data_IF_240693206232
#
_entry.id   IF_240693206232
#
_cell.length_a   1.000
_cell.length_b   1.000
_cell.length_c   1.000
_cell.angle_alpha   90.00
_cell.angle_beta   90.00
_cell.angle_gamma   90.00
#
_symmetry.space_group_name_H-M   'P 1'
#
loop_
_entity.id
_entity.type
_entity.pdbx_description
1 polymer ?
#
# COMPACT_ATOMS: atom_id res chain seq x y z
N UNK A 1 11.56 11.24 3.19
CA UNK A 1 10.40 10.80 3.82
C UNK A 1 9.62 9.75 2.43
N UNK A 2 9.32 8.66 3.17
CA UNK A 2 8.76 7.18 2.70
C UNK A 2 7.64 6.92 2.10
N UNK A 3 6.47 6.22 1.64
CA UNK A 3 5.03 5.82 1.29
C UNK A 3 4.56 5.77 2.68
N UNK A 4 3.22 5.23 2.83
CA UNK A 4 2.59 4.79 4.43
C UNK A 4 2.99 3.34 4.31
N UNK A 5 3.23 3.37 5.61
CA UNK A 5 3.60 1.82 6.35
C UNK A 5 2.75 1.07 6.29
N UNK A 6 0.90 1.38 6.40
CA UNK A 6 0.21 0.74 6.47
C UNK A 6 -0.43 -0.15 4.77
N UNK A 7 0.55 0.60 4.07
CA UNK A 7 0.42 -0.35 2.18
C UNK A 7 1.47 -1.47 2.29
N UNK A 8 2.40 -2.02 2.97
CA UNK A 8 3.09 -3.32 3.32
C UNK A 8 2.41 -4.17 4.52
N UNK A 9 2.05 -5.19 3.91
CA UNK A 9 1.87 -6.52 5.09
C UNK A 9 3.52 -7.61 5.13
N UNK A 10 4.15 -7.03 5.90
CA UNK A 10 5.82 -7.17 6.05
C UNK A 10 5.81 -8.95 5.78
N UNK A 11 6.91 -9.26 4.79
CA UNK A 11 6.92 -10.65 4.63
C UNK A 11 5.88 -10.99 3.70
N UNK A 12 4.63 -10.30 3.20
CA UNK A 12 3.12 -10.94 2.47
C UNK A 12 3.39 -10.20 1.18
N UNK A 13 3.54 -8.44 1.12
CA UNK A 13 3.62 -7.65 -0.21
C UNK A 13 4.89 -6.92 -0.32
N UNK A 14 5.79 -6.77 0.72
CA UNK A 14 6.90 -6.44 0.94
C UNK A 14 7.68 -6.24 2.09
N UNK A 15 8.86 -5.90 2.12
CA UNK A 15 9.70 -5.15 3.10
C UNK A 15 9.49 -4.03 3.42
N UNK A 16 10.04 -3.73 4.45
CA UNK A 16 9.54 -2.10 5.06
C UNK A 16 11.51 -2.08 5.86
N UNK A 17 12.18 -0.75 4.99
CA UNK A 17 13.38 -0.75 5.71
C UNK A 17 12.97 0.33 6.49
N UNK A 18 14.42 0.60 7.67
CA UNK A 18 14.45 1.76 8.49
C UNK A 18 14.43 3.18 7.94
N UNK A 19 14.03 3.81 9.10
CA UNK A 19 13.88 5.14 8.14
C UNK A 19 15.24 6.39 8.13
N UNK A 20 15.41 6.71 6.86
CA UNK A 20 16.87 6.84 6.63
C UNK A 20 17.92 5.75 6.89
N UNK A 21 17.89 4.53 6.88
CA UNK A 21 18.55 3.36 7.23
C UNK A 21 19.51 2.76 6.14
N UNK A 22 20.72 3.10 5.00
CA UNK A 22 20.79 2.85 3.88
C UNK A 22 21.36 1.40 4.23
N UNK A 23 21.82 1.31 5.22
CA UNK A 23 22.50 -0.48 5.61
C UNK A 23 21.45 -1.42 5.58
N UNK A 24 20.31 -1.15 6.39
CA UNK A 24 18.79 -1.84 6.70
C UNK A 24 18.05 -2.14 4.86
N UNK A 25 17.92 -0.85 4.21
CA UNK A 25 17.61 -0.95 3.09
C UNK A 25 18.43 -1.92 1.96
N UNK A 26 19.79 -1.91 2.31
CA UNK A 26 20.76 -2.87 1.31
C UNK A 26 19.92 -4.55 2.02
N UNK A 27 19.96 -4.54 3.30
CA UNK A 27 19.63 -5.84 3.53
C UNK A 27 18.16 -6.15 3.11
N UNK A 28 17.35 -5.40 3.27
CA UNK A 28 15.82 -5.59 2.33
C UNK A 28 15.94 -6.32 1.03
N UNK A 29 16.91 -5.50 0.01
CA UNK A 29 17.07 -5.46 -1.68
C UNK A 29 17.80 -7.43 -0.85
N UNK A 30 19.10 -7.53 -0.62
CA UNK A 30 19.57 -8.67 -0.57
C UNK A 30 18.99 -10.11 -0.03
N UNK A 31 17.90 -9.86 0.67
CA UNK A 31 16.84 -10.95 1.20
C UNK A 31 15.75 -11.02 -0.07
N UNK A 32 15.57 -9.95 -0.90
CA UNK A 32 14.77 -10.52 -2.24
C UNK A 32 15.44 -11.19 -3.30
N UNK A 33 16.70 -10.45 -3.42
CA UNK A 33 17.42 -11.22 -4.65
C UNK A 33 17.79 -12.79 -4.15
N UNK A 34 18.52 -13.04 -2.88
CA UNK A 34 18.68 -14.20 -2.34
C UNK A 34 17.50 -15.61 -2.64
N UNK A 35 15.98 -15.21 -2.46
CA UNK A 35 15.18 -15.98 -3.40
C UNK A 35 13.84 -15.00 -4.05
N UNK A 36 14.14 -15.61 -5.43
CA UNK A 36 13.40 -15.13 -6.46
C UNK A 36 12.03 -15.43 -6.68
N UNK A 37 11.85 -16.73 -6.16
CA UNK A 37 10.50 -17.57 -6.12
C UNK A 37 9.44 -16.50 -4.65
N UNK A 38 10.11 -16.10 -3.29
CA UNK A 38 9.19 -15.14 -2.78
C UNK A 38 9.54 -14.11 -3.08
N UNK A 39 10.01 -13.15 -3.69
CA UNK A 39 10.26 -12.21 -4.65
C UNK A 39 8.78 -11.99 -5.63
N UNK A 40 8.61 -13.28 -6.66
CA UNK A 40 7.77 -13.03 -7.12
C UNK A 40 6.59 -13.48 -6.40
N UNK A 41 6.10 -14.69 -5.59
CA UNK A 41 5.28 -14.25 -4.67
C UNK A 41 4.48 -12.93 -4.27
N UNK A 42 5.60 -12.70 -3.11
CA UNK A 42 5.48 -11.26 -2.97
C UNK A 42 4.68 -10.03 -3.65
N UNK A 43 5.04 -10.02 -5.25
CA UNK A 43 4.85 -9.19 -5.97
C UNK A 43 3.56 -9.53 -6.64
N UNK A 44 3.04 -10.98 -6.78
CA UNK A 44 1.42 -11.04 -6.72
C UNK A 44 0.60 -10.67 -5.69
N UNK A 45 1.31 -11.26 -4.55
CA UNK A 45 -0.10 -10.82 -3.26
C UNK A 45 0.26 -9.42 -3.11
N UNK A 46 1.18 -8.44 -3.71
CA UNK A 46 1.12 -6.70 -3.24
C UNK A 46 0.32 -6.58 -4.59
N UNK A 47 0.44 -7.20 -5.88
CA UNK A 47 -0.66 -6.89 -7.28
C UNK A 47 -2.18 -6.77 -6.54
N UNK A 48 -2.61 -8.32 -5.69
CA UNK A 48 -4.02 -8.40 -5.77
C UNK A 48 -4.45 -7.93 -4.45
N UNK A 49 -3.23 -7.29 -3.19
CA UNK A 49 -3.81 -6.20 -2.06
C UNK A 49 -4.45 -4.76 -3.11
N UNK A 50 -3.32 -4.25 -3.81
CA UNK A 50 -3.57 -3.03 -4.53
C UNK A 50 -5.19 -3.38 -5.46
N UNK A 51 -5.38 -4.36 -6.32
CA UNK A 51 -6.49 -4.99 -7.13
C UNK A 51 -7.91 -4.65 -6.04
N UNK A 52 -8.06 -5.32 -5.02
CA UNK A 52 -8.73 -5.50 -3.78
C UNK A 52 -8.87 -4.10 -3.19
N UNK A 53 -7.98 -3.01 -3.01
CA UNK A 53 -8.19 -2.18 -2.11
C UNK A 53 -7.76 -1.16 -2.38
N UNK A 54 -7.68 -0.92 -3.61
CA UNK A 54 -7.59 0.50 -4.60
C UNK A 54 -8.25 0.82 -5.25
N UNK A 55 -9.82 0.33 -5.57
CA UNK A 55 -10.04 0.80 -6.50
C UNK A 55 -10.59 2.48 -6.25
N UNK A 56 -10.14 3.10 -6.66
CA UNK A 56 -10.27 4.60 -6.67
C UNK A 56 -11.73 4.85 -7.38
N UNK A 57 -12.36 4.65 -8.01
CA UNK A 57 -13.52 4.61 -8.07
C UNK A 57 -14.71 4.40 -6.60
N UNK A 58 -14.36 3.33 -6.42
CA UNK A 58 -14.79 3.12 -4.85
C UNK A 58 -14.46 4.12 -3.54
N UNK A 59 -13.35 4.22 -3.45
CA UNK A 59 -12.97 5.35 -2.91
C UNK A 59 -13.20 6.75 -3.25
N UNK A 60 -13.11 7.20 -4.44
CA UNK A 60 -13.94 8.38 -4.46
C UNK A 60 -15.63 8.83 -4.76
N UNK A 61 -15.97 7.64 -4.42
CA UNK A 61 -17.38 7.17 -4.51
C UNK A 61 -17.78 7.50 -3.43
N UNK A 62 -17.12 6.89 -2.44
CA UNK A 62 -17.57 7.37 -0.60
C UNK A 62 -17.14 8.53 -0.32
N UNK A 63 -16.35 9.11 -1.02
CA UNK A 63 -15.71 10.48 -0.88
C UNK A 63 -16.42 11.59 -1.40
N UNK A 64 -17.47 11.37 -2.32
CA UNK A 64 -18.30 12.17 -2.72
C UNK A 64 -19.39 12.22 -2.31
N UNK A 65 -20.01 11.21 -2.03
CA UNK A 65 -20.97 10.16 -0.90
C UNK A 65 -20.84 11.42 0.08
N UNK A 66 -19.97 11.37 1.00
CA UNK A 66 -19.67 11.69 2.38
C UNK A 66 -20.35 13.93 1.99
N UNK A 67 -19.29 13.44 1.00
CA UNK A 67 -19.55 15.59 0.39
C UNK A 67 -20.89 15.47 0.23
N UNK A 68 -21.85 15.17 -0.58
CA UNK A 68 -23.06 14.97 -1.15
C UNK A 68 -23.89 14.86 0.47
N UNK A 69 -23.84 14.18 1.25
CA UNK A 69 -24.03 14.19 2.91
C UNK A 69 -24.31 15.83 3.12
N UNK A 70 -23.25 16.07 3.47
CA UNK A 70 -22.72 17.36 4.06
C UNK A 70 -23.84 18.10 3.39
N UNK A 71 -23.45 18.56 2.11
CA UNK A 71 -24.16 19.79 1.47
C UNK A 71 -26.00 19.07 1.37
N UNK A 72 -26.67 18.36 1.81
CA UNK A 72 -27.75 18.34 1.60
C UNK A 72 -28.81 18.31 3.28
N UNK A 73 -27.39 18.03 4.12
CA UNK A 73 -27.56 18.81 5.53
C UNK A 73 -27.41 20.10 5.68
N UNK A 74 -26.80 20.61 5.07
CA UNK A 74 -26.32 22.06 5.03
C UNK A 74 -27.06 23.09 3.98
N UNK A 75 -28.33 22.92 3.30
CA UNK A 75 -29.23 23.16 2.27
C UNK A 75 -30.03 24.09 3.56
N UNK A 76 -30.28 25.04 3.50
CA UNK A 76 -31.19 26.47 3.94
C UNK A 76 -32.88 25.82 3.66
#
# INVERSE_FOLDING_TARGET
RGGPPDLVEVGVTGLIAGPNDPVDFARCVDELLADPERLHAMGQHAREAAERERDWEAINGRLLESYARVIATGAP
#
